data_IF_267427003348
#
_entry.id   IF_267427003348
#
_cell.length_a   1.000
_cell.length_b   1.000
_cell.length_c   1.000
_cell.angle_alpha   90.00
_cell.angle_beta   90.00
_cell.angle_gamma   90.00
#
_symmetry.space_group_name_H-M   'P 1'
#
loop_
_entity.id
_entity.type
_entity.pdbx_description
1 polymer ?
#
# COMPACT_ATOMS: atom_id res chain seq x y z
N UNK A 1 -3.32 -12.51 -10.33
CA UNK A 1 -4.32 -11.58 -10.15
C UNK A 1 -3.93 -10.38 -9.62
N UNK A 2 -3.44 -8.92 -9.88
CA UNK A 2 -3.09 -8.00 -9.10
C UNK A 2 -4.07 -7.79 -7.55
N UNK A 3 -4.20 -7.84 -6.57
CA UNK A 3 -4.83 -7.10 -5.35
C UNK A 3 -4.25 -5.43 -4.69
N UNK A 4 -5.45 -4.76 -3.92
CA UNK A 4 -5.21 -3.69 -3.39
C UNK A 4 -5.45 -3.77 -1.98
N UNK A 5 -5.38 -2.94 -1.21
CA UNK A 5 -5.57 -2.86 -0.29
C UNK A 5 -5.67 -1.33 0.17
N UNK A 6 -6.79 -0.62 1.13
CA UNK A 6 -6.75 0.36 1.48
C UNK A 6 -7.23 0.92 3.18
N UNK A 7 -6.21 1.87 3.84
CA UNK A 7 -6.37 1.83 5.27
C UNK A 7 -6.65 3.23 5.60
N UNK A 8 -7.66 3.80 6.05
CA UNK A 8 -7.80 5.13 6.57
C UNK A 8 -8.01 5.28 8.14
N UNK A 9 -7.68 6.01 8.63
CA UNK A 9 -8.25 6.60 9.88
C UNK A 9 -8.03 8.00 9.61
N UNK A 10 -9.60 8.63 10.23
CA UNK A 10 -9.38 10.48 10.51
C UNK A 10 -8.19 10.71 11.32
N UNK A 11 -7.75 9.78 12.22
CA UNK A 11 -6.55 11.00 13.60
C UNK A 11 -5.76 9.66 12.75
N UNK A 12 -4.34 10.51 12.61
CA UNK A 12 -3.11 9.69 12.91
C UNK A 12 -2.65 8.48 13.54
N UNK A 13 -2.14 7.62 13.32
CA UNK A 13 -2.31 6.40 13.46
C UNK A 13 -1.83 5.73 13.75
N UNK A 14 -0.21 5.73 14.40
CA UNK A 14 0.92 5.03 14.67
C UNK A 14 1.22 2.96 14.20
N UNK A 15 -0.05 2.76 14.01
CA UNK A 15 -0.21 1.39 13.24
C UNK A 15 -0.17 1.04 12.12
N UNK A 16 -0.28 2.47 10.97
CA UNK A 16 -0.68 2.67 9.86
C UNK A 16 0.11 1.50 8.92
N UNK A 17 1.42 1.26 9.16
CA UNK A 17 2.36 0.54 8.55
C UNK A 17 1.63 -1.21 8.87
N UNK A 18 1.77 -1.52 10.15
CA UNK A 18 1.36 -2.43 10.27
C UNK A 18 -0.10 -3.34 10.05
N UNK A 19 -0.62 -2.27 10.11
CA UNK A 19 -2.26 -2.35 9.38
C UNK A 19 -2.26 -2.40 7.46
N UNK A 20 -1.72 -1.80 7.05
CA UNK A 20 -1.67 -1.96 5.80
C UNK A 20 -0.79 -3.11 5.68
N UNK A 21 0.37 -3.36 5.84
CA UNK A 21 0.75 -4.35 5.68
C UNK A 21 -0.03 -5.71 5.96
N UNK A 22 -0.19 -6.18 6.86
CA UNK A 22 -1.11 -7.24 7.88
C UNK A 22 -2.12 -7.76 6.82
N UNK A 23 -3.03 -6.63 5.84
CA UNK A 23 -3.98 -6.53 5.20
C UNK A 23 -3.42 -6.41 3.69
N UNK A 24 -2.12 -6.44 3.43
CA UNK A 24 -1.76 -6.56 1.93
C UNK A 24 -1.28 -8.30 1.99
N UNK A 25 -0.67 -9.04 3.14
CA UNK A 25 -0.16 -9.96 3.08
C UNK A 25 -1.01 -11.16 3.16
N UNK A 26 -2.39 -10.79 3.97
CA UNK A 26 -3.75 -11.70 3.82
C UNK A 26 -3.79 -11.80 1.90
N UNK A 27 -3.95 -10.88 1.19
CA UNK A 27 -4.03 -10.58 -0.43
C UNK A 27 -2.45 -11.15 -1.06
N UNK A 28 -1.26 -11.89 -0.32
CA UNK A 28 -0.36 -12.27 -0.82
C UNK A 28 -0.80 -13.16 -2.21
N UNK A 29 -1.39 -14.17 -2.34
CA UNK A 29 -1.47 -15.21 -3.05
C UNK A 29 -2.15 -14.58 -4.54
N UNK A 30 -3.07 -13.20 -4.20
CA UNK A 30 -3.08 -12.75 -5.58
C UNK A 30 -1.76 -11.58 -6.33
N UNK A 31 -1.24 -11.94 -5.99
CA UNK A 31 0.23 -11.21 -6.35
C UNK A 31 1.40 -11.29 -5.65
N UNK A 32 1.98 -12.52 -5.57
CA UNK A 32 3.29 -12.96 -4.68
C UNK A 32 4.83 -12.29 -5.78
N UNK A 33 4.20 -11.48 -6.76
CA UNK A 33 5.84 -11.76 -7.46
C UNK A 33 6.33 -9.75 -6.87
N UNK A 34 5.56 -8.88 -6.38
CA UNK A 34 5.99 -7.86 -5.94
C UNK A 34 4.91 -7.20 -4.77
N UNK A 35 5.34 -6.14 -4.27
CA UNK A 35 4.44 -5.48 -3.47
C UNK A 35 4.93 -3.66 -3.46
N UNK A 36 4.05 -3.05 -3.18
CA UNK A 36 4.31 -1.91 -2.68
C UNK A 36 3.36 -0.98 -2.32
N UNK A 37 3.74 0.28 -1.95
CA UNK A 37 2.57 0.71 -0.45
C UNK A 37 2.37 2.16 -0.96
N UNK A 38 1.51 3.24 -0.53
CA UNK A 38 1.91 4.56 -1.11
C UNK A 38 0.93 5.11 0.79
N UNK A 39 1.28 6.35 1.34
CA UNK A 39 1.44 6.66 2.09
C UNK A 39 0.70 8.34 1.92
N UNK A 40 -0.34 8.40 2.79
CA UNK A 40 -1.02 10.02 1.77
C UNK A 40 -1.51 10.56 3.20
N UNK A 41 -1.23 11.90 3.53
CA UNK A 41 -1.58 13.23 4.31
C UNK A 41 -3.25 13.70 3.53
N UNK A 42 -3.81 13.47 3.45
CA UNK A 42 -5.01 14.03 2.83
C UNK A 42 -5.37 15.49 3.29
N UNK A 43 -4.77 15.58 4.19
CA UNK A 43 -5.04 17.34 4.60
C UNK A 43 -3.78 18.20 4.07
N UNK A 44 -2.85 17.97 4.27
CA UNK A 44 -1.74 18.06 3.37
C UNK A 44 -1.33 17.90 1.94
N UNK A 45 -1.72 16.88 1.37
CA UNK A 45 -1.08 15.91 -0.26
C UNK A 45 -0.41 15.61 -0.40
N UNK A 46 0.45 15.69 1.02
CA UNK A 46 1.63 14.76 0.81
C UNK A 46 1.13 13.29 0.54
N UNK A 47 2.09 12.79 -0.32
CA UNK A 47 2.25 11.25 -0.62
C UNK A 47 3.72 10.53 -0.59
N UNK A 48 3.86 9.79 -0.04
CA UNK A 48 5.33 8.82 0.00
C UNK A 48 4.90 7.48 -0.37
N UNK A 49 5.90 7.03 -1.49
CA UNK A 49 5.47 5.66 -1.74
C UNK A 49 7.01 4.72 -0.95
N UNK A 50 6.68 4.01 -0.39
CA UNK A 50 7.40 3.02 -0.23
C UNK A 50 7.08 1.34 -0.37
N UNK A 51 8.72 0.84 -0.23
CA UNK A 51 8.88 -0.38 -0.47
C UNK A 51 8.56 -1.65 1.12
N UNK A 52 8.07 -2.85 0.99
CA UNK A 52 7.83 -3.97 1.71
C UNK A 52 9.37 -4.62 1.83
N UNK A 53 8.88 -5.99 2.28
CA UNK A 53 9.73 -7.04 1.67
C UNK A 53 9.78 -7.48 0.86
N UNK A 54 9.39 -7.51 0.13
CA UNK A 54 9.07 -8.62 -1.34
C UNK A 54 8.92 -7.65 -2.31
N UNK A 55 9.33 -6.51 -1.90
CA UNK A 55 9.95 -5.23 -3.00
C UNK A 55 11.31 -5.93 -3.48
N UNK A 56 11.07 -6.14 -4.95
CA UNK A 56 12.24 -5.76 -5.82
C UNK A 56 13.66 -5.04 -5.38
N UNK A 57 14.71 -5.62 -4.65
CA UNK A 57 15.46 -5.08 -4.47
C UNK A 57 16.22 -3.90 -5.28
N UNK A 58 15.90 -3.55 -6.75
CA UNK A 58 16.21 -2.88 -7.58
C UNK A 58 15.47 -1.54 -7.35
N UNK A 59 14.11 -1.71 -6.44
CA UNK A 59 13.14 -0.66 -6.20
C UNK A 59 13.62 -0.23 -5.06
N UNK A 60 13.74 -0.72 -4.27
CA UNK A 60 13.69 -0.95 -2.59
C UNK A 60 14.86 0.13 -2.31
N UNK A 61 16.16 -0.21 -2.79
CA UNK A 61 17.22 0.91 -2.70
C UNK A 61 16.76 2.40 -2.89
N UNK A 62 15.71 2.99 -3.82
CA UNK A 62 15.35 4.19 -4.27
C UNK A 62 13.75 4.68 -3.11
N UNK A 63 13.39 3.50 -2.19
CA UNK A 63 11.95 3.22 -1.82
C UNK A 63 12.45 3.91 -0.34
N UNK A 64 11.54 4.20 0.61
CA UNK A 64 11.58 4.33 2.17
C UNK A 64 11.07 2.61 2.45
N UNK A 65 11.24 1.81 3.24
CA UNK A 65 11.02 0.94 3.99
C UNK A 65 9.37 1.07 4.88
N UNK A 66 8.36 0.28 4.48
CA UNK A 66 6.70 0.82 4.81
C UNK A 66 7.11 0.87 6.61
N UNK A 67 7.88 0.30 6.83
CA UNK A 67 7.78 0.08 8.62
C UNK A 67 8.39 1.77 9.12
N UNK A 68 9.16 2.40 8.34
CA UNK A 68 10.05 3.96 8.38
C UNK A 68 8.98 5.11 8.84
N UNK A 69 7.83 4.69 8.21
CA UNK A 69 7.00 5.77 7.90
C UNK A 69 5.90 5.53 8.85
N UNK A 70 5.42 4.73 9.87
CA UNK A 70 5.23 4.29 11.51
C UNK A 70 5.04 6.19 12.27
N UNK A 71 5.91 6.84 12.13
CA UNK A 71 6.17 7.94 12.51
C UNK A 71 5.66 9.62 11.76
N UNK A 72 5.27 8.79 11.09
CA UNK A 72 5.22 10.35 9.60
C UNK A 72 3.63 10.33 9.69
N UNK A 73 3.11 11.42 9.70
CA UNK A 73 1.91 11.99 9.91
C UNK A 73 0.92 12.20 8.37
N UNK A 74 0.62 10.39 8.21
CA UNK A 74 -0.35 10.31 7.69
C UNK A 74 -1.45 9.61 8.39
N UNK A 75 -2.70 9.21 7.18
CA UNK A 75 -4.11 9.21 7.57
C UNK A 75 -4.85 8.42 6.06
N UNK A 76 -4.06 8.28 5.62
CA UNK A 76 -4.41 7.03 4.28
C UNK A 76 -3.59 6.43 3.93
N UNK A 77 -3.58 5.15 4.14
CA UNK A 77 -2.41 3.97 3.32
C UNK A 77 -3.25 3.21 2.38
N UNK A 78 -2.19 2.76 0.95
CA UNK A 78 -2.77 1.79 0.01
C UNK A 78 -1.62 0.51 0.19
N UNK A 79 -2.09 0.01 0.12
CA UNK A 79 -0.81 -1.44 -0.07
C UNK A 79 -1.21 -2.17 -2.20
N UNK A 80 -0.55 -2.46 -2.55
CA UNK A 80 -0.34 -3.39 -3.88
C UNK A 80 0.05 -4.82 -3.73
N UNK A 81 -0.61 -5.39 -4.47
CA UNK A 81 0.02 -7.22 -4.33
C UNK A 81 0.37 -7.40 -6.31
N UNK A 82 1.23 -7.45 -6.63
CA UNK A 82 1.65 -7.43 -8.01
C UNK A 82 1.61 -9.24 -8.64
N UNK A 83 0.66 -9.88 -10.04
CA UNK A 83 1.46 -10.64 -10.38
C UNK A 83 1.43 -10.29 -11.77
N UNK A 84 2.81 -10.40 -11.92
CA UNK A 84 3.71 -10.26 -13.03
C UNK A 84 3.43 -11.50 -14.48
N UNK A 85 2.46 -10.49 -15.31
CA UNK A 85 2.01 -11.80 -16.36
C UNK A 85 1.81 -11.25 -17.48
N UNK A 86 2.43 -9.63 -17.93
CA UNK A 86 2.96 -9.14 -19.15
C UNK A 86 4.07 -8.52 -19.05
N UNK A 87 4.62 -7.59 -17.88
CA UNK A 87 5.88 -7.36 -18.17
C UNK A 87 6.01 -7.84 -16.64
N UNK A 88 7.43 -8.72 -16.68
CA UNK A 88 8.34 -9.44 -16.19
C UNK A 88 9.48 -8.35 -15.32
N UNK A 89 9.41 -7.53 -15.57
CA UNK A 89 10.78 -6.38 -15.11
C UNK A 89 9.93 -6.08 -13.72
N UNK A 90 11.01 -5.52 -12.97
CA UNK A 90 10.76 -4.41 -12.06
C UNK A 90 10.24 -2.83 -11.98
N UNK A 91 9.95 -2.50 -13.12
CA UNK A 91 9.55 -1.96 -13.71
C UNK A 91 7.90 -1.56 -14.09
N UNK A 92 7.58 -2.47 -13.45
CA UNK A 92 5.99 -2.59 -13.72
C UNK A 92 5.59 -2.67 -12.00
N UNK A 93 6.84 -2.51 -11.10
CA UNK A 93 6.06 -1.68 -9.65
C UNK A 93 4.95 -1.54 -9.12
N UNK A 94 4.13 -1.09 -8.68
CA UNK A 94 3.64 0.06 -7.86
C UNK A 94 2.68 -0.53 -6.46
N UNK A 95 2.85 0.89 -6.59
CA UNK A 95 2.08 2.24 -7.14
C UNK A 95 3.18 2.89 -7.55
N UNK A 96 3.53 3.39 -8.61
CA UNK A 96 4.28 4.20 -9.27
C UNK A 96 4.43 5.54 -10.04
N UNK A 97 4.17 6.60 -9.59
CA UNK A 97 4.45 8.02 -9.75
C UNK A 97 3.10 8.34 -11.27
N UNK A 98 1.98 7.33 -10.57
CA UNK A 98 0.34 7.69 -11.10
C UNK A 98 0.00 8.12 -10.27
N UNK A 99 -0.29 9.38 -10.84
CA UNK A 99 -2.28 9.81 -10.45
C UNK A 99 -3.31 9.03 -9.84
N UNK A 100 -3.10 8.14 -8.84
CA UNK A 100 -4.59 7.56 -8.60
C UNK A 100 -5.44 8.16 -8.30
N UNK A 101 -6.29 8.08 -9.52
CA UNK A 101 -7.88 8.57 -9.58
C UNK A 101 -8.55 7.55 -8.75
N UNK A 102 -8.43 7.47 -7.46
CA UNK A 102 -9.43 6.60 -7.06
C UNK A 102 -11.10 7.10 -7.01
N UNK A 103 -11.66 5.98 -8.14
CA UNK A 103 -13.26 6.00 -7.63
C UNK A 103 -13.63 5.38 -6.79
N UNK A 104 -13.30 6.16 -5.42
CA UNK A 104 -14.52 5.90 -4.43
C UNK A 104 -16.42 5.42 -4.76
N UNK A 105 -16.29 3.93 -5.68
CA UNK A 105 -17.63 3.70 -5.42
C UNK A 105 -18.63 3.63 -4.12
N UNK A 106 -19.30 4.20 -3.59
CA UNK A 106 -20.09 3.92 -1.81
C UNK A 106 -20.42 2.61 -2.05
N UNK A 107 -19.89 1.77 -2.84
CA UNK A 107 -20.08 0.50 -2.39
C UNK A 107 -19.83 -0.01 -0.95
N UNK A 108 -20.89 -0.66 -0.08
CA UNK A 108 -20.67 -1.01 1.15
C UNK A 108 -19.10 -2.20 1.42
N UNK A 109 -18.48 -1.38 1.63
CA UNK A 109 -16.92 -1.66 2.04
C UNK A 109 -17.15 -2.65 3.49
N UNK A 110 -18.04 -3.82 3.28
CA UNK A 110 -18.00 -4.11 5.18
C UNK A 110 -17.00 -4.82 5.44
N UNK A 111 -16.62 -3.40 6.42
CA UNK A 111 -15.66 -3.56 7.30
C UNK A 111 -15.40 -4.64 8.31
N UNK A 112 -14.87 -5.59 8.42
CA UNK A 112 -14.99 -6.51 9.65
C UNK A 112 -14.26 -5.70 10.31
N UNK A 113 -14.71 -5.68 11.59
CA UNK A 113 -14.14 -5.20 13.21
C UNK A 113 -13.52 -6.56 13.72
N UNK A 114 -12.17 -6.88 13.41
CA UNK A 114 -12.38 -8.04 14.44
C UNK A 114 -11.93 -7.05 15.93
N UNK A 115 -12.44 -7.34 16.36
CA UNK A 115 -12.17 -6.75 17.84
C UNK A 115 -11.87 -8.28 18.71
N UNK A 116 -10.47 -8.28 18.86
CA UNK A 116 -10.13 -8.74 20.74
C UNK A 116 -10.13 -7.97 21.65
#
# INVERSE_FOLDING_TARGET
MCGITGYYSPKKSELMANRIVNMTDLIRHRGPDDEGYVFIDTHSNISIDAAGVDTSDTIKSNLKTVYSLDKVCHNLAFGHRRYAIIDLTPGGHQPSGMKIVLYVFHLMVRFTIISS
#
